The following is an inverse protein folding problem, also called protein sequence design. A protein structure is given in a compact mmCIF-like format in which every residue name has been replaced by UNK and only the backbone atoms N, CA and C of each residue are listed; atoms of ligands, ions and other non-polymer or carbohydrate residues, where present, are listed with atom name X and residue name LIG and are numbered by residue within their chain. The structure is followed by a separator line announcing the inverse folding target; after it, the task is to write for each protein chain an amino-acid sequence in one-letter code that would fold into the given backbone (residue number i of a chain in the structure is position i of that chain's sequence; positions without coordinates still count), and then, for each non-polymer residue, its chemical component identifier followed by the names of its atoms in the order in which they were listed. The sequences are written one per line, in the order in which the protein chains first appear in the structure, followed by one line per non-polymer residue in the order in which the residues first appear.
data_IF_593879039803
#
_entry.id   IF_593879039803
#
_cell.length_a   1.000
_cell.length_b   1.000
_cell.length_c   1.000
_cell.angle_alpha   90.00
_cell.angle_beta   90.00
_cell.angle_gamma   90.00
#
_symmetry.space_group_name_H-M   'P 1'
#
loop_
_entity.id
_entity.type
_entity.pdbx_description
1 polymer ?
#
# COMPACT_ATOMS: atom_id res chain seq x y z
N UNK A 1 43.77 -9.34 -22.96
CA UNK A 1 42.37 -9.59 -22.94
C UNK A 1 41.78 -8.44 -23.37
N UNK A 2 40.73 -8.89 -24.64
CA UNK A 2 40.15 -7.39 -25.61
C UNK A 2 39.44 -7.37 -24.75
N UNK A 3 38.58 -5.76 -24.76
CA UNK A 3 38.28 -5.28 -24.36
C UNK A 3 36.50 -6.09 -24.71
N UNK A 4 36.62 -6.81 -25.64
CA UNK A 4 35.14 -7.37 -25.65
C UNK A 4 34.45 -8.56 -25.14
N UNK A 5 35.95 -9.51 -24.09
CA UNK A 5 35.63 -10.14 -23.52
C UNK A 5 35.39 -9.72 -22.54
N UNK A 6 35.82 -8.57 -21.95
CA UNK A 6 34.84 -7.94 -20.62
C UNK A 6 33.68 -7.06 -20.54
N UNK A 7 33.50 -6.47 -22.09
CA UNK A 7 31.81 -6.86 -21.81
C UNK A 7 30.89 -7.05 -22.13
N UNK A 8 31.54 -8.52 -22.45
CA UNK A 8 30.84 -9.36 -22.27
C UNK A 8 30.18 -10.80 -20.81
N UNK A 9 31.58 -10.56 -20.12
CA UNK A 9 31.26 -11.14 -19.09
C UNK A 9 31.12 -10.16 -17.88
N UNK A 10 30.73 -8.65 -18.32
CA UNK A 10 29.54 -7.48 -17.68
C UNK A 10 28.00 -7.99 -18.10
N UNK A 11 28.00 -8.11 -19.43
CA UNK A 11 26.47 -8.74 -19.55
C UNK A 11 25.85 -9.94 -19.56
N UNK A 12 27.17 -11.05 -18.79
CA UNK A 12 26.31 -12.45 -17.97
C UNK A 12 26.03 -12.03 -16.90
N UNK A 13 26.97 -10.72 -15.96
CA UNK A 13 26.51 -10.66 -14.84
C UNK A 13 25.28 -10.25 -13.92
N UNK A 14 24.08 -9.73 -15.15
CA UNK A 14 23.02 -9.47 -15.08
C UNK A 14 22.10 -10.26 -14.85
N UNK A 15 21.96 -11.52 -14.54
CA UNK A 15 21.09 -12.73 -14.33
C UNK A 15 20.68 -12.33 -13.02
N UNK A 16 19.80 -11.49 -12.46
CA UNK A 16 19.80 -10.53 -10.89
C UNK A 16 18.51 -12.20 -11.35
N UNK A 17 18.33 -12.65 -10.18
CA UNK A 17 16.31 -13.35 -10.11
C UNK A 17 16.12 -12.70 -10.08
N UNK A 18 14.72 -12.64 -11.07
CA UNK A 18 13.38 -12.16 -10.91
C UNK A 18 12.44 -12.12 -9.98
N UNK A 19 12.81 -12.00 -8.74
CA UNK A 19 12.60 -12.67 -7.65
C UNK A 19 10.72 -10.93 -8.05
N UNK A 20 9.84 -11.22 -8.63
CA UNK A 20 8.23 -10.76 -9.14
C UNK A 20 7.56 -11.42 -7.74
N UNK A 21 7.92 -10.56 -6.71
CA UNK A 21 7.30 -10.22 -5.50
C UNK A 21 6.78 -9.32 -5.64
N UNK A 22 5.05 -9.24 -5.88
CA UNK A 22 4.19 -8.08 -6.28
C UNK A 22 3.30 -8.22 -4.65
N UNK A 23 3.71 -7.39 -3.91
CA UNK A 23 2.22 -7.40 -2.31
C UNK A 23 1.12 -6.54 -3.18
N UNK A 24 0.29 -6.61 -2.62
CA UNK A 24 -1.24 -5.99 -2.41
C UNK A 24 -0.94 -4.79 -3.18
N UNK A 25 -1.28 -3.67 -3.74
CA UNK A 25 -1.44 -2.53 -4.47
C UNK A 25 -2.93 -1.97 -4.30
N UNK A 26 -3.05 -0.99 -3.14
CA UNK A 26 -4.42 -0.36 -3.30
C UNK A 26 -4.11 0.94 -4.44
N UNK A 27 -5.11 1.26 -4.78
CA UNK A 27 -5.38 2.28 -5.94
C UNK A 27 -5.27 3.65 -5.25
N UNK A 28 -5.62 3.84 -4.17
CA UNK A 28 -6.07 5.22 -3.36
C UNK A 28 -4.83 4.79 -2.50
N UNK A 29 -3.74 4.57 -1.98
CA UNK A 29 -3.08 4.90 -1.14
C UNK A 29 -2.98 5.83 -0.62
N UNK A 30 -3.23 6.53 -0.98
CA UNK A 30 -2.93 8.47 -0.59
C UNK A 30 -4.21 8.98 0.38
N UNK A 31 -4.90 8.11 0.69
CA UNK A 31 -6.35 7.94 1.35
C UNK A 31 -6.16 7.76 3.18
N UNK A 32 -4.91 6.57 2.94
CA UNK A 32 -4.48 6.51 3.97
C UNK A 32 -2.94 5.81 3.70
N UNK A 33 -2.29 7.18 4.17
CA UNK A 33 -1.03 6.84 4.28
C UNK A 33 -0.07 5.97 5.47
N UNK A 34 -0.86 5.98 6.63
CA UNK A 34 -0.23 4.91 7.70
C UNK A 34 0.40 3.86 6.92
N UNK A 35 -0.45 2.70 6.03
CA UNK A 35 -0.24 1.80 5.04
C UNK A 35 0.95 1.88 4.33
N UNK A 36 1.93 2.74 4.11
CA UNK A 36 2.86 2.54 3.72
C UNK A 36 4.07 3.56 4.48
N UNK A 37 3.75 4.66 5.30
CA UNK A 37 4.63 4.86 5.51
C UNK A 37 4.31 5.28 7.36
N UNK A 38 5.07 4.81 8.59
CA UNK A 38 5.10 5.09 9.76
C UNK A 38 4.65 6.01 10.37
N UNK A 39 5.38 7.48 9.55
CA UNK A 39 5.34 8.60 9.93
C UNK A 39 4.59 9.49 10.32
N UNK A 40 3.14 8.61 9.27
CA UNK A 40 1.69 9.51 8.80
C UNK A 40 0.51 9.20 10.27
N UNK A 41 1.01 8.31 11.17
CA UNK A 41 -0.10 7.79 12.21
C UNK A 41 0.17 9.21 13.25
N UNK A 42 -1.68 9.15 13.70
CA UNK A 42 -2.16 10.57 14.19
C UNK A 42 -1.98 11.79 13.57
N UNK A 43 -1.25 11.85 12.23
CA UNK A 43 -1.45 13.14 11.43
C UNK A 43 -2.74 13.89 11.67
N UNK A 44 -3.86 12.96 11.14
CA UNK A 44 -5.36 13.56 11.11
C UNK A 44 -5.70 13.85 12.05
N UNK A 45 -5.03 14.53 13.36
CA UNK A 45 -5.34 15.16 14.32
C UNK A 45 -6.25 14.77 15.53
N UNK A 46 -6.87 13.67 14.97
CA UNK A 46 -8.10 12.64 15.77
C UNK A 46 -8.14 11.45 15.57
N UNK A 47 -8.33 10.29 15.87
CA UNK A 47 -8.56 8.67 15.52
C UNK A 47 -9.36 9.15 14.43
N UNK A 48 -8.44 8.37 13.61
CA UNK A 48 -9.09 7.84 11.86
C UNK A 48 -8.83 6.52 12.46
N UNK A 49 -9.68 5.57 11.43
CA UNK A 49 -10.08 4.62 11.34
C UNK A 49 -10.47 4.17 9.52
N UNK A 50 -9.66 3.43 9.16
CA UNK A 50 -9.85 3.53 7.49
C UNK A 50 -10.03 1.79 7.32
N UNK A 51 -10.78 1.69 6.05
CA UNK A 51 -11.08 0.27 5.47
C UNK A 51 -11.24 0.03 4.61
N UNK A 52 -10.02 -0.90 3.76
CA UNK A 52 -10.41 -0.86 2.07
C UNK A 52 -10.79 -2.30 1.57
N UNK A 53 -11.47 -2.59 1.06
CA UNK A 53 -11.46 -3.93 0.21
C UNK A 53 -11.07 -3.33 -1.45
N UNK A 54 -10.59 -4.61 -1.90
CA UNK A 54 -10.04 -4.44 -3.25
C UNK A 54 -10.15 -5.38 -3.96
N UNK A 55 -10.65 -5.90 -5.14
CA UNK A 55 -10.40 -7.08 -6.01
C UNK A 55 -9.89 -6.48 -7.24
N UNK A 56 -8.99 -7.14 -7.81
CA UNK A 56 -7.67 -6.71 -8.62
C UNK A 56 -7.58 -7.46 -10.13
N UNK A 57 -8.10 -7.14 -11.48
CA UNK A 57 -8.06 -8.33 -12.08
C UNK A 57 -9.38 -9.08 -12.26
N UNK A 58 -10.83 -8.83 -11.74
CA UNK A 58 -11.70 -8.74 -11.87
C UNK A 58 -12.40 -9.72 -13.08
N UNK A 59 -12.71 -11.56 -12.59
CA UNK A 59 -13.16 -12.42 -13.60
C UNK A 59 -11.75 -13.07 -14.41
N UNK A 60 -10.81 -12.92 -13.54
CA UNK A 60 -9.66 -14.36 -13.67
C UNK A 60 -10.04 -14.84 -12.55
N UNK A 61 -9.77 -16.32 -12.49
CA UNK A 61 -9.82 -17.31 -11.17
C UNK A 61 -8.45 -17.15 -10.64
N UNK A 62 -8.78 -17.01 -8.86
CA UNK A 62 -7.70 -16.86 -8.53
C UNK A 62 -7.08 -15.58 -7.92
N UNK A 63 -8.34 -14.48 -8.56
CA UNK A 63 -7.91 -13.08 -8.90
C UNK A 63 -7.71 -12.84 -7.29
N UNK A 64 -6.39 -11.06 -6.94
CA UNK A 64 -6.17 -11.08 -6.32
C UNK A 64 -7.07 -10.09 -5.49
N UNK A 65 -7.37 -10.41 -4.10
CA UNK A 65 -8.36 -9.88 -3.15
C UNK A 65 -7.59 -9.23 -1.60
N UNK A 66 -7.42 -7.66 -1.70
CA UNK A 66 -6.58 -7.49 -0.65
C UNK A 66 -7.76 -6.96 0.19
N UNK A 67 -7.56 -7.22 1.96
CA UNK A 67 -8.42 -6.91 2.74
C UNK A 67 -7.82 -5.77 3.46
N UNK A 68 -8.14 -4.57 4.14
CA UNK A 68 -7.39 -3.96 5.49
C UNK A 68 -8.28 -2.68 5.92
N UNK A 69 -7.91 -3.01 6.91
CA UNK A 69 -8.10 -2.34 8.52
C UNK A 69 -7.11 -1.20 9.01
N UNK A 70 -6.98 -0.15 9.55
CA UNK A 70 -6.06 0.88 9.91
C UNK A 70 -6.80 1.30 10.65
N UNK A 71 -6.36 1.98 12.26
CA UNK A 71 -6.34 2.90 13.13
C UNK A 71 -4.98 3.48 13.53
N UNK A 72 -5.54 5.06 13.56
CA UNK A 72 -4.45 5.64 14.26
C UNK A 72 -4.95 6.82 15.07
N UNK A 73 -3.64 7.34 16.02
CA UNK A 73 -4.68 8.61 16.97
C UNK A 73 -3.68 9.40 17.13
N UNK A 74 -3.78 10.45 17.39
CA UNK A 74 -2.02 11.32 18.06
C UNK A 74 -2.15 11.51 19.55
N UNK A 75 -0.96 11.18 20.16
CA UNK A 75 -0.78 11.65 21.53
C UNK A 75 -0.15 12.82 21.69
N UNK A 76 -0.50 14.20 21.93
CA UNK A 76 -0.19 15.11 21.97
C UNK A 76 0.75 15.58 23.01
N UNK A 77 0.71 14.89 24.13
CA UNK A 77 1.45 14.85 25.47
C UNK A 77 2.94 14.18 24.81
N UNK A 78 2.78 13.85 23.84
CA UNK A 78 4.12 12.52 23.77
C UNK A 78 4.86 13.61 22.65
N UNK A 79 4.20 14.42 21.97
CA UNK A 79 4.34 14.87 20.49
C UNK A 79 4.42 13.51 19.65
N UNK A 80 3.47 13.00 19.43
CA UNK A 80 4.04 11.31 18.79
C UNK A 80 2.26 11.17 18.18
N UNK A 81 2.56 9.96 17.60
CA UNK A 81 1.14 9.11 16.96
C UNK A 81 1.21 8.37 17.23
N UNK A 82 0.08 6.98 17.35
CA UNK A 82 0.50 5.42 17.71
C UNK A 82 -0.57 5.06 16.39
N UNK A 83 -0.26 3.91 15.91
CA UNK A 83 -1.10 3.18 14.73
C UNK A 83 -1.34 1.67 14.93
N UNK A 84 -2.32 1.25 14.36
CA UNK A 84 -2.31 -0.49 14.06
C UNK A 84 -3.21 -0.83 12.91
N UNK A 85 -2.74 -1.52 12.18
CA UNK A 85 -3.52 -2.19 10.77
C UNK A 85 -3.35 -3.69 10.93
N UNK A 86 -4.18 -4.41 10.13
CA UNK A 86 -4.56 -5.99 9.58
C UNK A 86 -4.85 -5.23 8.26
N UNK A 87 -4.42 -6.52 7.89
CA UNK A 87 -4.54 -6.52 6.24
C UNK A 87 -4.30 -8.35 5.92
N UNK A 88 -4.63 -8.67 4.96
CA UNK A 88 -5.30 -9.81 4.19
C UNK A 88 -5.18 -9.51 3.06
N UNK A 89 -3.96 -10.33 2.30
CA UNK A 89 -4.36 -10.54 0.19
C UNK A 89 -4.24 -11.78 0.26
N UNK A 90 -4.95 -12.34 -0.31
CA UNK A 90 -5.06 -13.82 -1.47
C UNK A 90 -4.64 -13.55 -2.59
N UNK A 91 -4.16 -14.14 -3.41
CA UNK A 91 -4.06 -14.41 -4.41
C UNK A 91 -4.03 -16.08 -4.50
N UNK A 92 -4.40 -16.40 -5.53
CA UNK A 92 -4.85 -18.00 -5.83
C UNK A 92 -4.63 -18.96 -4.99
N UNK A 93 -3.70 -19.79 -4.64
CA UNK A 93 -3.64 -20.54 -3.22
C UNK A 93 -3.03 -19.93 -2.26
N UNK A 94 -1.74 -18.70 -2.22
CA UNK A 94 -1.36 -17.80 -1.57
C UNK A 94 -2.44 -16.97 -0.81
N UNK A 95 -2.54 -16.87 0.59
CA UNK A 95 -2.59 -15.70 1.27
C UNK A 95 -2.10 -15.27 2.49
N UNK A 96 -1.60 -14.03 2.65
CA UNK A 96 -0.87 -13.17 3.46
C UNK A 96 -1.35 -12.25 4.31
N UNK A 97 -1.84 -12.55 5.48
CA UNK A 97 -1.83 -11.97 6.87
C UNK A 97 -1.51 -11.30 7.64
N UNK A 98 -1.24 -9.74 7.59
CA UNK A 98 -0.20 -8.84 8.16
C UNK A 98 -1.05 -8.24 9.77
N UNK A 99 -0.11 -8.21 10.53
CA UNK A 99 -0.72 -7.40 12.06
C UNK A 99 0.92 -6.30 12.13
N UNK A 100 0.00 -4.97 12.43
CA UNK A 100 1.30 -4.05 12.17
C UNK A 100 0.84 -2.97 13.73
N UNK A 101 1.56 -2.50 14.26
CA UNK A 101 2.08 -1.59 15.13
C UNK A 101 2.89 -0.27 14.50
N UNK A 102 2.73 0.80 14.84
CA UNK A 102 3.70 1.66 14.62
C UNK A 102 3.69 2.99 15.34
N UNK A 103 4.56 3.75 15.54
CA UNK A 103 4.73 4.97 16.37
C UNK A 103 5.83 5.73 15.56
N UNK A 104 5.25 7.10 15.89
CA UNK A 104 6.00 8.13 15.24
C UNK A 104 6.37 8.94 16.55
N UNK A 105 7.63 10.16 15.92
CA UNK A 105 7.73 11.50 17.06
C UNK A 105 7.02 12.41 15.71
N UNK A 106 6.81 13.45 16.54
CA UNK A 106 6.31 15.08 14.92
C UNK A 106 6.57 15.95 16.10
N UNK A 107 7.84 16.73 15.13
CA UNK A 107 7.95 17.81 15.40
C UNK A 107 7.05 19.63 14.50
N UNK A 108 6.36 20.13 15.67
CA UNK A 108 6.05 20.91 15.22
C UNK A 108 6.79 22.52 14.52
N UNK A 109 6.43 23.14 13.42
CA UNK A 109 7.50 24.26 13.17
C UNK A 109 6.22 25.09 12.53
N UNK A 110 6.03 25.78 13.23
CA UNK A 110 4.92 26.89 12.71
C UNK A 110 3.56 26.52 12.11
N UNK A 111 3.12 26.53 10.54
CA UNK A 111 1.82 25.57 10.51
C UNK A 111 2.18 24.70 9.96
N UNK A 112 3.91 23.79 10.21
CA UNK A 112 3.89 22.00 9.09
C UNK A 112 4.31 21.46 10.68
N UNK A 113 4.25 20.48 10.48
CA UNK A 113 4.95 19.06 10.72
C UNK A 113 5.39 17.94 10.19
N UNK A 114 6.53 18.11 10.65
CA UNK A 114 7.57 16.82 10.30
C UNK A 114 7.71 15.71 11.23
N UNK A 115 7.32 14.34 10.64
CA UNK A 115 7.44 13.50 11.46
C UNK A 115 8.23 12.12 10.91
N UNK A 116 8.55 11.61 12.35
CA UNK A 116 9.66 10.45 12.01
C UNK A 116 9.29 9.05 12.61
N UNK A 117 8.73 8.09 11.73
CA UNK A 117 8.22 6.81 12.42
C UNK A 117 8.92 5.90 12.10
N UNK A 118 8.51 4.62 12.87
CA UNK A 118 8.78 3.17 12.86
C UNK A 118 7.45 2.33 12.91
N UNK A 119 7.72 1.17 12.55
CA UNK A 119 6.40 0.11 12.57
C UNK A 119 7.51 -1.54 12.77
N UNK A 120 6.49 -2.25 13.31
CA UNK A 120 6.94 -4.09 13.35
C UNK A 120 5.58 -4.16 12.78
N UNK A 121 5.95 -5.32 12.13
CA UNK A 121 4.74 -5.63 11.18
C UNK A 121 5.11 -7.58 11.21
N UNK A 122 4.04 -7.93 12.21
CA UNK A 122 3.64 -9.40 11.65
C UNK A 122 3.14 -10.24 10.36
N UNK A 123 4.09 -10.75 9.98
CA UNK A 123 3.65 -11.26 8.48
C UNK A 123 3.66 -12.65 8.56
N UNK A 124 2.32 -13.59 8.42
CA UNK A 124 1.92 -14.81 8.55
C UNK A 124 1.65 -14.98 6.84
N UNK A 125 2.16 -15.54 6.36
CA UNK A 125 2.13 -16.48 4.60
C UNK A 125 1.75 -18.13 5.11
N UNK A 126 0.07 -18.13 4.44
CA UNK A 126 -0.52 -19.52 4.62
C UNK A 126 -0.14 -20.09 2.94
N UNK A 127 -0.04 -20.92 2.34
CA UNK A 127 0.30 -21.43 1.43
C UNK A 127 -0.90 -23.16 0.96
N UNK A 128 -1.94 -22.81 0.30
CA UNK A 128 -3.04 -24.01 0.25
C UNK A 128 -2.81 -25.23 -0.69
N UNK A 129 -1.78 -25.55 -0.64
CA UNK A 129 -1.07 -26.85 -1.73
C UNK A 129 -2.66 -27.48 -2.06
N UNK A 130 -3.18 -27.72 -1.71
CA UNK A 130 -4.23 -28.44 -2.30
C UNK A 130 -4.87 -27.55 -3.74
N UNK A 131 -4.41 -26.63 -3.98
CA UNK A 131 -5.31 -25.26 -5.05
C UNK A 131 -3.67 -25.30 -5.62
N UNK A 132 -2.36 -25.86 -5.93
CA UNK A 132 -1.33 -25.63 -6.52
C UNK A 132 -1.23 -26.89 -7.33
N UNK A 133 -0.88 -26.44 -8.40
CA UNK A 133 -1.17 -27.80 -9.78
C UNK A 133 0.44 -28.09 -10.62
N UNK A 134 1.18 -28.86 -10.87
CA UNK A 134 2.13 -28.93 -11.33
C UNK A 134 2.14 -29.42 -12.29
N UNK A 135 2.78 -29.39 -13.95
CA UNK A 135 2.67 -30.05 -14.98
C UNK A 135 2.47 -31.47 -14.90
N UNK A 136 3.08 -32.40 -13.95
CA UNK A 136 3.75 -33.59 -13.91
C UNK A 136 2.58 -34.27 -12.45
N UNK A 137 1.95 -33.44 -11.57
CA UNK A 137 0.91 -33.44 -10.70
C UNK A 137 0.07 -35.00 -11.42
N UNK A 138 -0.39 -35.49 -9.83
CA UNK A 138 -1.64 -36.39 -10.38
C UNK A 138 -2.68 -35.86 -9.36
N UNK A 139 -3.50 -35.27 -10.23
CA UNK A 139 -5.06 -34.56 -9.23
C UNK A 139 -6.62 -35.56 -9.37
N UNK A 140 -6.28 -36.56 -10.25
CA UNK A 140 -7.76 -37.57 -10.45
C UNK A 140 -8.28 -37.48 -9.47
N UNK A 141 -8.05 -38.00 -8.19
CA UNK A 141 -8.82 -38.23 -6.74
C UNK A 141 -8.85 -36.84 -6.02
N UNK A 142 -9.84 -36.20 -6.09
CA UNK A 142 -9.71 -35.05 -4.60
C UNK A 142 -9.41 -35.47 -3.16
N UNK A 143 -8.87 -36.48 -3.09
CA UNK A 143 -8.56 -36.84 -2.04
C UNK A 143 -6.81 -37.19 -1.62
N UNK A 144 -6.74 -37.50 -3.06
CA UNK A 144 -5.47 -37.70 -3.47
C UNK A 144 -4.53 -36.46 -4.32
N UNK A 145 -3.42 -35.52 -3.42
CA UNK A 145 -2.80 -34.74 -4.71
C UNK A 145 -1.49 -35.38 -4.27
N UNK A 146 -0.80 -35.23 -5.81
CA UNK A 146 0.65 -36.16 -5.65
C UNK A 146 1.20 -34.71 -6.72
N UNK A 147 1.75 -33.84 -5.77
CA UNK A 147 2.58 -32.60 -7.09
C UNK A 147 4.07 -33.21 -7.95
N UNK A 148 4.80 -34.34 -7.89
CA UNK A 148 5.54 -34.90 -7.67
C UNK A 148 6.89 -33.99 -8.05
N UNK A 149 6.40 -32.78 -7.00
CA UNK A 149 7.66 -31.82 -6.33
C UNK A 149 7.15 -31.83 -4.94
N UNK A 150 8.99 -32.30 -4.51
CA UNK A 150 9.11 -32.60 -2.78
C UNK A 150 9.17 -31.15 -2.52
N UNK A 151 9.11 -29.65 -3.31
CA UNK A 151 9.04 -28.68 -2.51
C UNK A 151 7.68 -28.18 -2.58
N UNK A 152 7.08 -28.76 -3.02
CA UNK A 152 5.20 -27.94 -2.36
C UNK A 152 4.46 -28.81 -1.46
N UNK A 153 3.85 -28.27 -0.62
CA UNK A 153 3.04 -28.57 0.75
C UNK A 153 1.82 -29.59 -0.40
N UNK A 154 1.23 -30.58 0.19
CA UNK A 154 -0.14 -31.16 -0.17
C UNK A 154 -1.02 -31.12 0.53
N UNK A 155 -1.18 -30.22 1.70
CA UNK A 155 -1.85 -29.31 2.36
C UNK A 155 -1.76 -27.98 2.77
N UNK A 156 -2.44 -27.31 3.88
CA UNK A 156 -2.36 -26.20 3.61
C UNK A 156 -1.09 -25.86 4.95
N UNK A 157 -0.05 -25.26 4.91
CA UNK A 157 0.85 -24.80 6.04
C UNK A 157 0.62 -23.36 5.88
N UNK A 158 1.54 -22.88 6.85
CA UNK A 158 1.53 -21.75 7.34
C UNK A 158 2.68 -21.27 8.53
N UNK A 159 3.64 -19.84 7.90
CA UNK A 159 4.54 -20.17 8.62
C UNK A 159 4.69 -18.13 8.97
N UNK A 160 5.41 -17.63 9.81
CA UNK A 160 5.29 -15.93 10.14
C UNK A 160 6.64 -15.75 10.11
N UNK A 161 6.95 -14.40 9.95
CA UNK A 161 8.27 -13.79 10.33
C UNK A 161 7.98 -12.03 10.65
N UNK A 162 8.87 -11.70 11.37
CA UNK A 162 8.30 -10.26 11.75
C UNK A 162 9.09 -8.98 10.91
N UNK A 163 8.89 -8.14 9.93
CA UNK A 163 9.36 -7.09 9.57
C UNK A 163 8.95 -5.67 10.24
N UNK A 164 10.15 -5.44 10.03
CA UNK A 164 10.68 -3.52 10.46
C UNK A 164 10.36 -2.62 9.65
N UNK A 165 9.78 -1.37 9.50
CA UNK A 165 9.76 -0.53 8.50
C UNK A 165 10.01 1.16 9.35
N UNK A 166 10.66 1.90 8.54
CA UNK A 166 10.63 3.28 8.88
C UNK A 166 9.96 4.62 7.98
N UNK A 167 9.95 5.66 8.38
CA UNK A 167 9.74 6.99 7.22
C UNK A 167 10.05 7.94 7.76
N UNK A 168 9.73 8.91 7.24
CA UNK A 168 9.51 10.28 7.44
C UNK A 168 8.44 10.90 6.58
N UNK A 169 7.66 11.74 7.18
CA UNK A 169 6.23 12.80 6.58
C UNK A 169 6.41 13.51 7.04
N UNK A 170 6.56 14.54 6.02
CA UNK A 170 5.89 16.05 5.99
C UNK A 170 4.36 16.23 5.79
N UNK A 171 3.80 17.54 6.38
CA UNK A 171 2.21 18.00 6.43
C UNK A 171 2.58 19.91 6.58
N UNK A 172 2.18 20.27 5.35
CA UNK A 172 1.83 21.86 5.79
C UNK A 172 0.47 22.13 4.79
N UNK A 173 0.15 22.86 5.01
CA UNK A 173 -1.18 23.28 4.65
C UNK A 173 -1.44 23.15 2.65
N UNK A 174 -0.37 23.38 2.28
CA UNK A 174 -0.89 23.41 0.70
C UNK A 174 0.54 22.04 0.27
N UNK A 175 0.90 21.13 0.97
CA UNK A 175 2.14 19.98 0.77
C UNK A 175 1.37 19.19 1.60
N UNK A 176 1.90 18.31 1.08
CA UNK A 176 2.27 16.93 1.90
C UNK A 176 2.92 15.92 1.29
N UNK A 177 3.70 15.08 1.87
CA UNK A 177 4.65 13.96 1.24
C UNK A 177 5.56 13.11 2.50
N UNK A 178 5.94 12.18 2.06
CA UNK A 178 6.70 11.26 2.72
C UNK A 178 7.53 10.56 1.71
N UNK A 179 8.70 9.73 2.59
CA UNK A 179 9.64 8.86 1.93
C UNK A 179 9.53 7.78 3.52
N UNK A 180 9.62 6.46 3.28
CA UNK A 180 9.81 4.73 3.63
C UNK A 180 10.05 4.08 3.21
N UNK A 181 10.43 3.01 4.27
CA UNK A 181 11.14 1.89 3.68
C UNK A 181 10.36 0.72 4.37
N UNK A 182 9.76 -0.36 4.10
CA UNK A 182 8.83 -1.63 4.57
C UNK A 182 9.98 -2.12 4.53
N UNK A 183 10.17 -3.43 5.38
CA UNK A 183 10.49 -5.12 5.65
C UNK A 183 12.23 -4.67 5.45
N UNK A 184 12.37 -3.30 6.52
CA UNK A 184 14.52 -3.38 6.11
C UNK A 184 14.87 -4.28 6.11
N UNK A 185 14.41 -5.30 7.22
CA UNK A 185 15.17 -5.94 7.72
C UNK A 185 15.03 -7.75 6.76
N UNK A 186 14.54 -7.24 5.66
CA UNK A 186 14.37 -8.43 4.49
C UNK A 186 14.17 -9.91 5.21
N UNK A 187 12.33 -9.85 5.85
CA UNK A 187 12.32 -11.26 6.71
C UNK A 187 12.07 -11.86 6.24
N UNK A 188 12.37 -13.53 6.71
CA UNK A 188 12.38 -14.78 6.00
C UNK A 188 11.82 -15.37 6.64
N UNK A 189 10.64 -15.93 6.04
CA UNK A 189 9.21 -16.76 6.48
C UNK A 189 9.70 -18.39 5.59
N UNK A 190 10.24 -18.57 6.85
CA UNK A 190 10.72 -20.47 6.68
C UNK A 190 10.16 -21.60 6.65
N UNK A 191 9.76 -22.21 5.25
CA UNK A 191 8.38 -23.46 5.53
C UNK A 191 9.53 -24.71 5.22
N UNK A 192 9.16 -25.40 5.46
CA UNK A 192 9.85 -27.16 5.30
C UNK A 192 9.95 -27.28 3.85
N UNK A 193 11.00 -27.42 3.38
CA UNK A 193 11.54 -26.99 2.17
C UNK A 193 11.81 -25.64 1.15
N UNK A 194 11.82 -24.87 1.59
CA UNK A 194 11.99 -24.10 1.22
C UNK A 194 12.19 -22.31 2.39
N UNK A 195 12.69 -21.04 1.87
CA UNK A 195 12.21 -20.21 2.29
C UNK A 195 11.37 -19.22 1.57
N UNK A 196 10.90 -18.44 1.77
CA UNK A 196 10.74 -17.35 1.36
C UNK A 196 10.76 -16.00 2.02
N UNK A 197 11.59 -14.89 1.19
CA UNK A 197 11.89 -13.69 1.41
C UNK A 197 10.86 -12.83 1.39
N UNK A 198 10.59 -11.83 2.30
CA UNK A 198 9.83 -10.64 2.08
C UNK A 198 10.91 -9.22 1.22
N UNK A 199 10.43 -8.68 0.82
CA UNK A 199 11.57 -8.01 0.31
C UNK A 199 11.04 -6.71 0.80
N UNK A 200 12.45 -6.16 0.49
CA UNK A 200 12.61 -4.19 0.80
C UNK A 200 11.37 -3.61 0.12
N UNK A 201 10.63 -2.81 0.40
CA UNK A 201 9.98 -1.91 -0.40
C UNK A 201 10.59 -0.22 -0.17
N UNK A 202 10.52 0.27 -1.07
CA UNK A 202 10.52 1.72 -1.00
C UNK A 202 9.24 2.74 -1.41
N UNK A 203 8.99 3.63 -0.59
CA UNK A 203 8.13 4.42 -0.90
C UNK A 203 8.17 5.69 -1.03
N UNK A 204 7.71 6.52 -2.18
CA UNK A 204 7.62 8.05 -1.94
C UNK A 204 6.58 8.31 -2.65
N UNK A 205 5.59 9.42 -1.53
CA UNK A 205 4.81 10.11 -1.85
C UNK A 205 4.76 11.50 -1.75
N UNK A 206 3.97 12.12 -2.90
CA UNK A 206 3.75 13.57 -2.80
C UNK A 206 2.42 13.80 -3.10
N UNK A 207 2.16 15.37 -2.95
CA UNK A 207 0.16 15.84 -3.15
C UNK A 207 1.01 17.23 -2.49
N UNK A 208 0.20 17.95 -3.66
CA UNK A 208 -0.21 19.45 -3.44
C UNK A 208 -1.77 19.58 -3.39
N UNK A 209 -1.58 21.22 -3.05
CA UNK A 209 -3.53 21.48 -2.86
C UNK A 209 -3.26 23.39 -3.29
N UNK A 210 -3.77 23.10 -4.33
CA UNK A 210 -4.13 24.56 -4.66
C UNK A 210 -5.71 25.01 -5.08
N UNK A 211 -6.02 25.73 -4.18
CA UNK A 211 -7.63 26.38 -4.27
C UNK A 211 -7.62 26.98 -5.81
N UNK A 212 -8.35 26.42 -6.46
CA UNK A 212 -8.29 26.95 -8.02
C UNK A 212 -9.68 28.37 -8.17
N UNK A 213 -10.88 27.68 -7.63
CA UNK A 213 -11.98 29.07 -7.47
C UNK A 213 -12.58 28.69 -5.72
N UNK A 214 -13.43 29.64 -5.42
CA UNK A 214 -14.24 29.84 -3.91
C UNK A 214 -14.35 28.14 -3.64
N UNK A 215 -14.59 27.41 -4.32
CA UNK A 215 -14.85 26.10 -3.88
C UNK A 215 -14.49 25.07 -4.16
N UNK A 216 -13.40 24.93 -5.52
CA UNK A 216 -12.73 24.41 -6.11
C UNK A 216 -11.11 24.48 -5.60
N UNK A 217 -10.82 22.82 -5.74
CA UNK A 217 -9.50 22.59 -5.20
C UNK A 217 -8.51 21.38 -6.30
N UNK A 218 -7.74 21.54 -6.71
CA UNK A 218 -6.83 20.66 -7.56
C UNK A 218 -5.90 20.22 -6.23
N UNK A 219 -5.67 18.81 -6.65
CA UNK A 219 -4.27 18.18 -5.80
C UNK A 219 -3.65 17.32 -7.09
N UNK A 220 -2.91 17.64 -7.15
CA UNK A 220 -1.72 16.91 -7.86
C UNK A 220 -1.02 15.97 -7.13
N UNK A 221 -1.14 14.93 -7.08
CA UNK A 221 -0.07 13.96 -6.64
C UNK A 221 0.30 12.89 -7.27
N UNK A 222 1.86 12.27 -6.80
CA UNK A 222 2.58 11.15 -7.17
C UNK A 222 3.10 10.44 -6.17
N UNK A 223 3.29 9.17 -6.41
CA UNK A 223 3.36 8.54 -5.93
C UNK A 223 4.19 6.88 -6.51
N UNK A 224 5.21 6.71 -5.58
CA UNK A 224 6.25 5.62 -6.46
C UNK A 224 6.45 4.30 -5.42
N UNK A 225 6.54 3.39 -5.81
CA UNK A 225 6.95 2.48 -4.95
C UNK A 225 8.01 1.44 -6.03
N UNK A 226 9.42 0.90 -4.77
CA UNK A 226 10.17 -0.21 -5.51
C UNK A 226 10.56 -1.14 -4.49
N UNK A 227 11.02 -1.71 -5.23
CA UNK A 227 11.83 -3.02 -4.39
C UNK A 227 12.97 -3.48 -4.76
N UNK A 228 13.49 -2.04 -5.31
CA UNK A 228 15.22 -1.78 -5.63
C UNK A 228 15.27 -2.43 -7.16
N UNK A 229 14.38 -3.63 -7.41
CA UNK A 229 14.65 -3.92 -9.03
C UNK A 229 13.41 -3.29 -9.73
N UNK A 230 12.53 -3.11 -9.28
CA UNK A 230 11.03 -2.64 -10.36
C UNK A 230 10.75 -1.15 -9.16
N UNK A 231 10.26 -0.34 -10.56
CA UNK A 231 9.53 0.74 -9.41
C UNK A 231 8.60 0.96 -10.24
N UNK A 232 7.34 1.16 -9.64
CA UNK A 232 6.36 1.77 -9.90
C UNK A 232 5.62 3.21 -9.32
N UNK A 233 5.28 4.16 -10.62
CA UNK A 233 5.13 5.41 -10.37
C UNK A 233 3.43 5.65 -11.04
N UNK A 234 3.32 6.14 -9.88
CA UNK A 234 1.25 6.69 -9.82
C UNK A 234 1.97 8.05 -9.94
N UNK A 235 0.81 8.90 -11.42
CA UNK A 235 0.93 10.18 -11.43
C UNK A 235 -0.41 10.62 -11.45
N UNK A 236 -1.12 11.89 -11.15
CA UNK A 236 -2.46 12.10 -10.85
C UNK A 236 -2.97 13.83 -10.43
N UNK A 237 -4.44 13.62 -10.60
CA UNK A 237 -5.03 14.95 -9.81
C UNK A 237 -6.11 14.38 -9.46
N UNK A 238 -6.82 14.86 -8.02
CA UNK A 238 -7.67 14.98 -7.57
C UNK A 238 -8.55 16.58 -7.52
N UNK A 239 -9.38 16.30 -8.10
CA UNK A 239 -10.63 17.84 -7.78
C UNK A 239 -11.71 17.49 -6.76
N UNK A 240 -11.83 18.52 -5.67
CA UNK A 240 -12.75 18.72 -4.78
C UNK A 240 -12.86 19.79 -4.51
N UNK A 241 -14.89 19.69 -4.85
CA UNK A 241 -15.91 20.28 -4.82
C UNK A 241 -16.44 20.56 -3.34
N UNK A 242 -16.21 21.61 -2.84
CA UNK A 242 -16.99 22.29 -1.28
C UNK A 242 -16.30 21.20 -0.25
N UNK A 243 -15.34 20.97 -0.72
CA UNK A 243 -14.39 20.22 0.44
C UNK A 243 -15.58 18.58 1.01
N UNK A 244 -16.33 18.58 0.12
CA UNK A 244 -17.48 17.19 0.06
C UNK A 244 -17.32 16.22 -0.91
N UNK A 245 -17.24 16.71 -2.05
CA UNK A 245 -17.41 15.55 -3.60
C UNK A 245 -15.95 15.54 -3.63
N UNK A 246 -15.13 14.55 -4.33
CA UNK A 246 -13.77 14.62 -4.98
C UNK A 246 -13.87 13.68 -5.77
N UNK A 247 -13.27 14.49 -7.25
CA UNK A 247 -13.37 13.11 -8.46
C UNK A 247 -11.99 13.02 -8.90
N UNK A 248 -11.52 12.08 -9.25
CA UNK A 248 -10.16 12.41 -9.93
C UNK A 248 -10.20 10.77 -10.77
N UNK A 249 -8.38 10.82 -11.35
CA UNK A 249 -7.81 10.15 -12.39
C UNK A 249 -6.30 10.13 -11.99
N UNK A 250 -5.87 8.32 -12.14
CA UNK A 250 -4.27 8.53 -11.50
C UNK A 250 -4.27 7.78 -12.78
N UNK A 251 -2.83 7.96 -13.49
CA UNK A 251 -2.29 6.65 -14.39
C UNK A 251 -0.89 6.31 -13.44
N UNK A 252 -0.62 5.02 -13.95
CA UNK A 252 0.05 4.23 -13.26
C UNK A 252 1.07 3.25 -13.92
N UNK A 253 2.34 3.40 -14.32
CA UNK A 253 3.27 2.59 -14.88
C UNK A 253 4.51 1.98 -14.23
N UNK A 254 5.24 1.01 -14.76
CA UNK A 254 6.61 0.59 -14.31
C UNK A 254 7.57 0.85 -14.93
N UNK A 255 8.69 1.38 -14.73
CA UNK A 255 9.95 1.64 -15.52
C UNK A 255 10.29 0.51 -16.33
N UNK A 256 10.62 1.22 -17.47
CA UNK A 256 10.46 0.66 -18.40
C UNK A 256 9.79 -0.35 -19.90
N UNK A 257 8.54 0.90 -19.87
CA UNK A 257 7.58 0.32 -21.25
C UNK A 257 6.50 -0.28 -20.83
N UNK A 258 5.76 -0.47 -19.90
CA UNK A 258 4.43 -1.30 -19.21
C UNK A 258 3.70 -0.32 -19.08
N UNK A 259 2.59 -0.08 -19.57
CA UNK A 259 1.94 0.97 -18.89
C UNK A 259 1.15 -0.53 -18.12
N UNK A 260 0.19 0.31 -17.09
CA UNK A 260 -0.02 -0.36 -15.74
C UNK A 260 -1.88 -0.42 -16.39
N UNK A 261 -2.19 0.68 -15.62
CA UNK A 261 -3.47 0.84 -15.64
C UNK A 261 -3.86 2.76 -15.42
N UNK A 262 -5.00 3.40 -15.78
CA UNK A 262 -5.74 4.45 -15.42
C UNK A 262 -6.37 4.20 -14.25
N UNK A 263 -6.13 4.91 -13.60
CA UNK A 263 -7.31 4.50 -12.43
C UNK A 263 -8.33 5.72 -12.02
N UNK A 264 -9.22 5.37 -12.69
CA UNK A 264 -10.69 6.74 -12.26
C UNK A 264 -11.03 6.32 -10.83
N UNK A 265 -11.42 7.78 -10.08
CA UNK A 265 -12.08 7.44 -8.33
C UNK A 265 -12.78 8.60 -8.07
N UNK A 266 -13.46 8.38 -7.75
CA UNK A 266 -14.38 9.17 -6.65
C UNK A 266 -14.74 9.18 -5.28
N UNK A 267 -15.40 10.17 -4.59
CA UNK A 267 -15.41 10.02 -3.36
C UNK A 267 -16.63 11.31 -2.66
N UNK A 268 -16.72 11.09 -1.72
CA UNK A 268 -17.96 11.77 -1.16
C UNK A 268 -17.75 11.83 0.60
N UNK A 269 -18.07 12.97 1.25
CA UNK A 269 -17.75 13.03 2.98
C UNK A 269 -19.37 12.51 2.97
N UNK A 270 -19.84 11.52 3.51
CA UNK A 270 -21.31 11.20 3.70
C UNK A 270 -21.74 12.07 4.98
N UNK A 271 -20.71 12.33 6.02
CA UNK A 271 -20.72 13.25 7.48
C UNK A 271 -19.73 14.48 7.52
N UNK A 272 -19.73 14.92 8.28
CA UNK A 272 -18.11 15.42 9.25
C UNK A 272 -17.08 14.30 9.29
N UNK A 273 -18.09 12.86 9.71
CA UNK A 273 -16.95 11.93 10.30
C UNK A 273 -16.71 11.29 9.59
N UNK A 274 -17.43 10.48 8.17
CA UNK A 274 -17.24 9.24 7.77
C UNK A 274 -17.42 9.76 6.14
N UNK A 275 -15.92 9.21 5.26
CA UNK A 275 -15.91 9.89 4.27
C UNK A 275 -15.93 7.92 3.15
N UNK A 276 -16.58 8.16 2.23
CA UNK A 276 -16.46 7.19 1.01
C UNK A 276 -15.91 7.23 -0.41
N UNK A 277 -15.04 6.07 -0.93
CA UNK A 277 -14.53 6.42 -2.12
C UNK A 277 -14.30 5.08 -2.55
N UNK A 278 -14.16 5.08 -4.24
CA UNK A 278 -14.37 4.30 -4.95
C UNK A 278 -13.33 4.65 -6.07
N UNK A 279 -12.72 3.57 -6.91
CA UNK A 279 -11.59 3.45 -7.54
C UNK A 279 -12.03 2.66 -8.28
N UNK A 280 -11.40 2.13 -9.93
CA UNK A 280 -11.85 1.63 -10.80
C UNK A 280 -10.88 1.66 -11.72
N UNK A 281 -9.75 0.47 -11.61
CA UNK A 281 -8.40 0.60 -12.49
C UNK A 281 -8.99 -0.02 -14.23
N UNK A 282 -8.39 0.94 -15.33
CA UNK A 282 -8.93 0.10 -16.08
C UNK A 282 -7.68 0.01 -16.43
N UNK A 283 -6.73 -1.36 -17.10
CA UNK A 283 -6.08 -1.99 -16.92
C UNK A 283 -6.12 -1.80 -18.46
N UNK A 284 -4.04 -1.08 -18.50
CA UNK A 284 -3.59 -1.29 -20.35
C UNK A 284 -2.95 -1.76 -20.64
N UNK A 285 -2.42 -2.95 -19.68
CA UNK A 285 -1.35 -4.40 -20.45
C UNK A 285 -2.38 -5.31 -20.97
N UNK A 286 -1.97 -5.80 -21.52
CA UNK A 286 -2.80 -7.54 -22.39
C UNK A 286 -3.25 -8.13 -21.51
N UNK A 287 -3.54 -7.93 -20.28
CA UNK A 287 -3.95 -8.59 -19.12
C UNK A 287 -5.43 -8.08 -19.30
N UNK A 288 -6.03 -6.57 -20.03
CA UNK A 288 -6.90 -6.37 -20.27
C UNK A 288 -8.25 -7.13 -21.07
N UNK A 289 -7.63 -8.09 -22.02
CA UNK A 289 -8.15 -8.85 -23.14
C UNK A 289 -8.53 -10.24 -22.17
N UNK A 290 -8.66 -10.56 -20.79
CA UNK A 290 -9.01 -11.72 -19.76
C UNK A 290 -9.65 -11.44 -18.67
N UNK A 291 -9.38 -9.79 -18.35
CA UNK A 291 -10.26 -9.77 -16.99
C UNK A 291 -11.05 -7.88 -17.21
N UNK A 292 -11.84 -7.75 -16.02
CA UNK A 292 -12.85 -6.49 -16.93
C UNK A 292 -12.53 -5.47 -15.70
N UNK A 293 -11.15 -5.13 -14.89
CA UNK A 293 -10.89 -4.12 -14.58
C UNK A 293 -10.64 -4.63 -13.14
N UNK A 294 -10.23 -3.40 -12.54
CA UNK A 294 -10.14 -3.50 -11.01
C UNK A 294 -10.96 -2.85 -9.90
N UNK A 295 -11.56 -3.39 -8.63
CA UNK A 295 -11.90 -2.37 -8.02
C UNK A 295 -12.03 -2.24 -6.73
N UNK A 296 -11.94 -0.86 -5.85
CA UNK A 296 -11.28 -0.60 -4.66
C UNK A 296 -12.60 0.10 -3.81
N UNK A 297 -13.05 -0.04 -2.83
CA UNK A 297 -13.77 0.63 -2.01
C UNK A 297 -13.17 0.85 -0.28
N UNK A 298 -12.98 1.89 -0.49
CA UNK A 298 -12.51 2.61 1.05
C UNK A 298 -13.68 3.34 1.63
N UNK A 299 -13.35 3.09 3.42
CA UNK A 299 -14.38 4.20 4.29
C UNK A 299 -13.39 4.30 4.93
N UNK A 300 -13.16 5.46 5.28
CA UNK A 300 -13.09 6.44 6.15
C UNK A 300 -13.28 6.83 7.51
N UNK A 301 -13.36 6.47 8.69
CA UNK A 301 -13.95 7.66 9.90
C UNK A 301 -12.84 8.41 10.71
N UNK A 302 -13.54 9.35 10.72
CA UNK A 302 -12.95 10.72 11.87
C UNK A 302 -13.33 10.74 12.62
N UNK A 303 -13.06 10.58 14.04
CA UNK A 303 -13.46 10.86 15.27
C UNK A 303 -14.00 12.61 15.26
N UNK A 304 -13.02 14.02 14.83
CA UNK A 304 -13.20 14.90 14.86
C UNK A 304 -13.20 15.46 16.44
N UNK A 305 -12.76 14.63 17.02
CA UNK A 305 -12.28 15.54 18.80
C UNK A 305 -11.05 15.11 18.69
N UNK A 306 -10.46 15.91 19.70
CA UNK A 306 -9.20 15.96 20.39
C UNK A 306 -9.49 14.43 21.47
N UNK A 307 -8.48 13.61 21.76
CA UNK A 307 -7.74 12.51 22.27
C UNK A 307 -7.17 12.91 23.04
N UNK A 308 -6.90 12.99 24.27
CA UNK A 308 -6.21 12.78 25.35
C UNK A 308 -6.23 14.73 25.89
N UNK A 309 -4.87 14.14 26.98
CA UNK A 309 -4.15 15.78 26.96
C UNK A 309 -2.84 16.45 25.71
N UNK A 310 -2.83 17.43 26.50
CA UNK A 310 -1.34 17.99 25.26
C UNK A 310 -2.30 19.32 24.51
N UNK A 311 -1.50 19.76 23.48
CA UNK A 311 -1.49 20.78 22.72
C UNK A 311 -1.50 20.16 21.00
N UNK A 312 -3.22 20.10 20.78
CA UNK A 312 -2.69 19.89 19.12
C UNK A 312 -1.62 20.74 18.21
N UNK A 313 -1.10 20.35 17.30
CA UNK A 313 -0.64 21.08 16.32
C UNK A 313 -1.17 21.82 16.15
N UNK A 314 -1.06 23.27 15.65
CA UNK A 314 -1.60 24.07 14.54
C UNK A 314 -2.20 23.70 13.54
N UNK A 315 -3.38 23.95 13.30
CA UNK A 315 -4.78 23.02 12.36
C UNK A 315 -3.95 23.43 11.11
N UNK A 316 -3.88 22.60 9.97
CA UNK A 316 -2.49 22.74 9.15
C UNK A 316 -3.69 22.94 7.97
N UNK A 317 -4.60 22.23 7.72
CA UNK A 317 -5.40 22.44 7.01
C UNK A 317 -7.15 21.80 8.19
N UNK A 318 -7.94 22.46 8.18
CA UNK A 318 -9.76 22.07 8.57
C UNK A 318 -10.68 22.53 7.44
N UNK A 319 -10.81 21.63 6.75
CA UNK A 319 -11.72 22.42 5.60
C UNK A 319 -13.26 22.93 6.26
N UNK A 320 -13.90 22.63 7.30
CA UNK A 320 -14.82 23.30 8.10
C UNK A 320 -14.80 24.04 9.25
N UNK A 321 -13.83 24.80 9.25
CA UNK A 321 -13.31 25.92 10.53
C UNK A 321 -13.34 27.41 10.14
N UNK A 322 -14.10 27.50 9.11
CA UNK A 322 -14.26 28.92 8.69
C UNK A 322 -15.31 29.11 8.80
N UNK A 323 -15.69 29.72 10.11
CA UNK A 323 -17.30 30.41 10.16
C UNK A 323 -16.31 31.77 9.99
#
# INVERSE_FOLDING_TARGET
MTPRILLFTLLLAVTGSVAAQQLSRYSMPWLDPVQFNPAYAGLDNSLSITGAYRTQWTGLEGQPVGQRLSAHLPVYYLSSGFGVEVERDVLGARQLNQFGVSYNYQLVRGSSVWSVGVSARMHQLSLDGRSLRTPDGIYEDPNTIIHNDDLLPTTSVSEGALGVSAGIYYQAENLEGGVSARNLNAPVIGFEGFDYTLGQQYHAYLKLRFELLRKWEVMPLAYGISDGTQTQLSFGSLFRYDENIFVGATYRGHSGSTNDAVVLLGGLNLSDKISVAYAYDVTLSELRTVETGSHEVTLKYNLRQRIGAGVPPPVIYYPRAKE
#
